data_IF_685754687066
#
_entry.id   IF_685754687066
#
_cell.length_a   1.000
_cell.length_b   1.000
_cell.length_c   1.000
_cell.angle_alpha   90.00
_cell.angle_beta   90.00
_cell.angle_gamma   90.00
#
_symmetry.space_group_name_H-M   'P 1'
#
loop_
_entity.id
_entity.type
_entity.pdbx_description
1 polymer ?
#
# COMPACT_ATOMS: atom_id res chain seq x y z
N UNK A 1 -30.14 10.38 -36.16
CA UNK A 1 -30.30 9.17 -36.28
C UNK A 1 -29.60 8.15 -36.79
N UNK A 2 -28.35 7.61 -36.43
CA UNK A 2 -27.80 6.44 -36.73
C UNK A 2 -28.68 5.45 -37.15
N UNK A 3 -28.29 4.96 -38.63
CA UNK A 3 -29.44 3.64 -38.63
C UNK A 3 -28.79 2.64 -37.96
N UNK A 4 -29.11 2.06 -37.46
CA UNK A 4 -29.37 1.06 -36.10
C UNK A 4 -28.00 -0.35 -37.00
N UNK A 5 -26.92 0.15 -36.12
CA UNK A 5 -25.88 -1.31 -36.14
C UNK A 5 -26.79 -2.60 -35.72
N UNK A 6 -27.86 -2.66 -35.96
CA UNK A 6 -28.63 -3.90 -35.92
C UNK A 6 -29.09 -4.46 -36.85
N UNK A 7 -28.01 -5.34 -37.42
CA UNK A 7 -27.90 -6.19 -38.31
C UNK A 7 -26.77 -6.18 -39.23
N UNK A 8 -26.19 -5.55 -38.77
CA UNK A 8 -24.21 -5.35 -38.85
C UNK A 8 -23.40 -6.64 -38.76
N UNK A 9 -22.76 -6.97 -39.36
CA UNK A 9 -21.98 -8.43 -39.28
C UNK A 9 -21.04 -7.86 -37.10
N UNK A 10 -22.11 -7.51 -36.74
CA UNK A 10 -21.36 -8.11 -35.32
C UNK A 10 -22.09 -9.16 -34.67
N UNK A 11 -23.07 -9.38 -35.31
CA UNK A 11 -24.14 -10.69 -34.98
C UNK A 11 -23.61 -11.73 -36.19
N UNK A 12 -22.66 -11.47 -37.07
CA UNK A 12 -22.68 -12.44 -37.98
C UNK A 12 -21.36 -13.55 -37.41
N UNK A 13 -20.28 -13.09 -36.65
CA UNK A 13 -19.29 -13.61 -36.01
C UNK A 13 -19.90 -14.67 -34.90
N UNK A 14 -20.15 -15.78 -36.02
CA UNK A 14 -20.01 -17.01 -34.77
C UNK A 14 -18.62 -17.44 -34.68
N UNK A 15 -18.34 -17.20 -33.14
CA UNK A 15 -17.31 -17.56 -32.64
C UNK A 15 -17.18 -19.15 -32.61
N UNK A 16 -16.17 -19.53 -32.92
CA UNK A 16 -15.83 -20.91 -32.49
C UNK A 16 -16.15 -21.57 -31.51
N UNK A 17 -16.40 -22.86 -31.16
CA UNK A 17 -16.15 -23.26 -29.52
C UNK A 17 -14.85 -23.28 -29.29
N UNK A 18 -14.84 -22.51 -27.91
CA UNK A 18 -13.32 -22.81 -27.76
C UNK A 18 -12.20 -21.59 -28.28
N UNK A 19 -12.98 -20.71 -28.58
CA UNK A 19 -11.86 -19.99 -29.25
C UNK A 19 -11.41 -18.48 -27.76
N UNK A 20 -12.77 -18.18 -27.56
CA UNK A 20 -12.51 -17.20 -26.11
C UNK A 20 -11.51 -17.69 -24.63
N UNK A 21 -12.53 -19.50 -24.54
CA UNK A 21 -12.00 -19.80 -23.32
C UNK A 21 -12.20 -22.18 -23.95
N UNK A 22 -10.85 -22.52 -24.12
CA UNK A 22 -11.11 -23.85 -24.27
C UNK A 22 -11.32 -24.86 -23.30
N UNK A 23 -11.98 -25.90 -23.34
CA UNK A 23 -11.96 -27.23 -22.22
C UNK A 23 -10.44 -27.31 -21.80
N UNK A 24 -10.46 -27.30 -20.60
CA UNK A 24 -9.28 -28.27 -19.84
C UNK A 24 -8.26 -26.82 -20.02
N UNK A 25 -8.49 -25.63 -20.21
CA UNK A 25 -7.70 -24.51 -19.52
C UNK A 25 -7.93 -23.70 -18.45
N UNK A 26 -7.09 -23.11 -17.35
CA UNK A 26 -7.72 -22.53 -15.96
C UNK A 26 -8.38 -21.01 -17.36
N UNK A 27 -9.74 -20.87 -16.57
CA UNK A 27 -9.85 -19.42 -16.61
C UNK A 27 -9.69 -18.12 -15.96
N UNK A 28 -9.21 -18.53 -15.06
CA UNK A 28 -8.50 -17.71 -13.86
C UNK A 28 -6.88 -18.62 -13.33
N UNK A 29 -6.08 -17.47 -12.83
CA UNK A 29 -4.97 -18.39 -12.51
C UNK A 29 -4.86 -18.53 -10.63
N UNK A 30 -3.85 -18.76 -10.05
CA UNK A 30 -3.61 -19.00 -8.90
C UNK A 30 -3.18 -17.81 -8.81
N UNK A 31 -3.31 -17.12 -7.72
CA UNK A 31 -2.75 -15.26 -7.41
C UNK A 31 -3.05 -14.22 -8.06
N UNK A 32 -3.89 -14.57 -8.79
CA UNK A 32 -4.89 -13.38 -9.50
C UNK A 32 -5.72 -12.62 -8.74
N UNK A 33 -5.55 -10.88 -8.47
CA UNK A 33 -6.24 -10.43 -7.84
C UNK A 33 -8.02 -10.32 -8.76
N UNK A 34 -8.89 -10.50 -8.17
CA UNK A 34 -10.31 -10.80 -8.69
C UNK A 34 -10.81 -9.78 -8.42
N UNK A 35 -11.12 -8.98 -9.95
CA UNK A 35 -11.65 -8.21 -10.55
C UNK A 35 -13.15 -8.43 -11.24
N UNK A 36 -13.81 -7.21 -11.13
CA UNK A 36 -15.45 -7.54 -11.54
C UNK A 36 -15.67 -8.28 -12.64
N UNK A 37 -15.06 -8.31 -13.58
CA UNK A 37 -14.39 -8.90 -15.16
C UNK A 37 -14.46 -10.36 -14.43
N UNK A 38 -13.39 -10.87 -13.77
CA UNK A 38 -13.41 -11.96 -13.56
C UNK A 38 -14.60 -13.11 -12.75
N UNK A 39 -15.56 -11.92 -11.91
CA UNK A 39 -16.82 -12.30 -11.34
C UNK A 39 -17.87 -12.64 -12.79
N UNK A 40 -17.86 -11.71 -13.60
CA UNK A 40 -18.60 -11.60 -14.76
C UNK A 40 -18.23 -13.44 -15.81
N UNK A 41 -17.18 -13.78 -16.11
CA UNK A 41 -17.00 -14.62 -16.23
C UNK A 41 -17.20 -16.17 -15.33
N UNK A 42 -16.87 -15.85 -14.27
CA UNK A 42 -16.75 -17.20 -13.22
C UNK A 42 -18.58 -17.22 -13.20
N UNK A 43 -19.42 -16.36 -13.13
CA UNK A 43 -21.10 -16.61 -13.65
C UNK A 43 -20.97 -16.97 -14.51
N UNK A 44 -20.45 -16.48 -15.67
CA UNK A 44 -21.06 -17.12 -17.15
C UNK A 44 -20.50 -18.54 -17.54
N UNK A 45 -19.19 -19.47 -16.55
CA UNK A 45 -18.94 -20.44 -16.22
C UNK A 45 -20.11 -21.44 -15.21
N UNK A 46 -20.80 -21.29 -14.73
CA UNK A 46 -21.98 -21.37 -13.52
C UNK A 46 -20.84 -21.89 -12.65
N UNK A 47 -19.75 -20.58 -12.18
CA UNK A 47 -18.99 -21.08 -10.76
C UNK A 47 -19.55 -20.06 -9.87
N UNK A 48 -20.10 -20.73 -8.57
CA UNK A 48 -21.30 -19.82 -7.65
C UNK A 48 -20.00 -19.60 -6.57
N UNK A 49 -18.56 -20.21 -6.39
CA UNK A 49 -17.73 -20.35 -5.71
C UNK A 49 -16.62 -20.15 -5.92
N UNK A 50 -15.45 -19.66 -5.37
CA UNK A 50 -13.77 -20.04 -5.45
C UNK A 50 -13.14 -19.96 -4.05
N UNK A 51 -12.19 -21.32 -4.05
CA UNK A 51 -11.16 -20.60 -2.81
C UNK A 51 -10.76 -19.43 -3.34
N UNK A 52 -10.52 -18.28 -2.00
CA UNK A 52 -9.69 -17.51 -2.34
C UNK A 52 -8.37 -17.71 -1.00
N UNK A 53 -7.55 -16.55 -1.02
CA UNK A 53 -6.56 -16.19 0.07
C UNK A 53 -8.17 -15.36 1.25
N UNK A 54 -7.01 -15.69 2.77
CA UNK A 54 -8.17 -14.76 3.56
C UNK A 54 -7.32 -13.35 3.43
N UNK A 55 -8.39 -12.64 3.87
CA UNK A 55 -7.40 -10.98 3.73
C UNK A 55 -6.36 -10.89 4.84
N UNK A 56 -5.30 -10.24 4.84
CA UNK A 56 -4.11 -9.82 5.24
C UNK A 56 -4.36 -9.39 6.74
N UNK A 57 -4.62 -9.48 7.53
CA UNK A 57 -4.63 -8.44 8.64
C UNK A 57 -3.40 -7.83 9.25
N UNK A 58 -3.51 -6.51 9.41
CA UNK A 58 -2.62 -5.17 9.15
C UNK A 58 -3.00 -4.74 10.50
N UNK A 59 -2.07 -4.72 11.51
CA UNK A 59 -1.85 -3.54 12.58
C UNK A 59 -1.32 -2.51 12.22
N UNK A 60 -2.00 -1.42 12.66
CA UNK A 60 -0.87 -0.15 12.58
C UNK A 60 -0.92 1.17 13.66
N UNK A 61 -0.02 1.42 14.09
CA UNK A 61 -0.53 2.59 14.88
C UNK A 61 0.87 3.91 14.55
N UNK A 62 0.83 4.90 14.62
CA UNK A 62 1.32 5.92 14.53
C UNK A 62 2.40 5.79 16.18
N UNK A 63 3.32 6.94 16.47
CA UNK A 63 4.03 7.24 17.01
C UNK A 63 4.69 8.90 17.54
N UNK A 64 4.91 8.86 18.29
CA UNK A 64 4.98 10.56 18.46
C UNK A 64 4.32 11.44 19.30
N UNK A 65 5.43 11.68 20.55
CA UNK A 65 4.13 12.48 21.53
C UNK A 65 3.54 14.16 21.10
N UNK A 66 4.25 14.35 19.87
CA UNK A 66 3.22 15.65 19.38
C UNK A 66 1.91 15.34 18.65
N UNK A 67 1.69 13.55 18.60
CA UNK A 67 0.53 13.37 18.05
C UNK A 67 -0.72 13.79 18.91
N UNK A 68 -1.86 13.82 17.76
CA UNK A 68 -3.31 13.69 18.97
C UNK A 68 -3.86 13.02 18.23
N UNK A 69 -5.33 12.65 18.28
CA UNK A 69 -5.84 11.86 17.85
C UNK A 69 -7.08 13.11 17.04
N UNK A 70 -8.14 12.82 16.77
CA UNK A 70 -9.06 13.77 16.26
C UNK A 70 -9.86 13.52 17.01
N UNK A 71 -10.74 14.95 17.78
CA UNK A 71 -11.66 14.97 18.61
C UNK A 71 -10.61 15.33 20.09
N UNK A 72 -8.75 15.22 20.65
CA UNK A 72 -8.90 15.29 21.56
C UNK A 72 -8.34 16.74 21.19
N UNK A 73 -7.75 17.68 22.26
CA UNK A 73 -7.48 19.10 22.41
C UNK A 73 -5.96 19.47 22.01
N UNK A 74 -5.97 19.54 21.04
CA UNK A 74 -4.74 20.49 20.00
C UNK A 74 -3.89 21.41 21.05
N UNK A 75 -2.84 20.87 22.14
CA UNK A 75 -1.73 21.71 22.20
C UNK A 75 -0.59 22.35 21.61
N UNK A 76 -0.19 23.12 22.46
CA UNK A 76 1.01 23.98 21.62
C UNK A 76 2.37 23.15 21.53
N UNK A 77 2.72 22.75 20.01
CA UNK A 77 3.73 22.30 19.33
C UNK A 77 3.23 20.92 18.78
N UNK A 78 1.80 20.68 19.16
CA UNK A 78 1.05 19.01 18.75
C UNK A 78 0.53 19.40 17.57
N UNK A 79 0.35 18.56 16.61
CA UNK A 79 -0.20 18.46 15.39
C UNK A 79 -1.26 16.77 15.21
N UNK A 80 -2.47 17.24 14.26
CA UNK A 80 -3.31 15.93 14.66
C UNK A 80 -2.63 15.18 13.75
N UNK A 81 -3.13 13.52 14.20
CA UNK A 81 -2.48 12.31 13.44
C UNK A 81 -2.90 11.99 12.16
N UNK A 82 -2.69 12.71 11.13
CA UNK A 82 -3.24 13.15 9.50
C UNK A 82 -2.77 11.70 8.84
N UNK A 83 -1.39 11.19 9.14
CA UNK A 83 -0.58 9.41 8.90
C UNK A 83 -1.60 7.93 8.93
N UNK A 84 -2.22 8.38 10.36
CA UNK A 84 -3.15 7.14 10.59
C UNK A 84 -4.61 7.42 9.76
N UNK A 85 -5.27 8.27 9.62
CA UNK A 85 -6.08 8.17 8.45
C UNK A 85 -5.58 7.66 6.76
N UNK A 86 -4.89 8.52 6.12
CA UNK A 86 -4.40 7.75 5.20
C UNK A 86 -3.54 6.58 5.16
N UNK A 87 -3.00 6.09 6.29
CA UNK A 87 -2.95 4.38 6.12
C UNK A 87 -3.96 3.85 6.50
N UNK A 88 -5.19 4.00 6.86
CA UNK A 88 -6.33 3.68 7.12
C UNK A 88 -6.92 3.62 6.03
N UNK A 89 -7.02 4.40 4.80
CA UNK A 89 -7.60 4.68 3.92
C UNK A 89 -6.68 3.71 2.65
N UNK A 90 -5.45 3.67 2.72
CA UNK A 90 -4.80 3.31 1.60
C UNK A 90 -4.97 1.35 1.85
N UNK A 91 -4.53 1.09 3.15
CA UNK A 91 -5.42 -0.48 3.97
C UNK A 91 -6.52 -0.79 3.45
N UNK A 92 -7.31 -0.15 3.56
CA UNK A 92 -9.26 -0.24 3.37
C UNK A 92 -8.95 -0.39 1.66
N UNK A 93 -8.39 0.43 0.98
CA UNK A 93 -8.27 0.22 -0.59
C UNK A 93 -7.87 -0.59 -0.70
N UNK A 94 -6.59 -1.09 -0.41
CA UNK A 94 -5.78 -2.87 -0.51
C UNK A 94 -6.85 -4.20 -0.10
N UNK A 95 -7.55 -3.32 0.43
CA UNK A 95 -8.58 -5.04 0.87
C UNK A 95 -8.15 -5.24 2.22
N UNK A 96 -7.40 -5.02 3.13
CA UNK A 96 -6.69 -5.54 4.22
C UNK A 96 -7.43 -5.25 5.46
N UNK A 97 -7.57 -6.91 6.40
CA UNK A 97 -8.54 -6.33 7.60
C UNK A 97 -7.64 -5.76 8.67
N UNK A 98 -8.05 -4.51 9.35
CA UNK A 98 -7.47 -3.92 9.72
C UNK A 98 -7.55 -3.54 11.40
N UNK A 99 -6.58 -3.65 11.70
CA UNK A 99 -6.45 -3.43 13.27
C UNK A 99 -5.65 -2.12 13.57
N UNK A 100 -6.52 -1.13 13.91
CA UNK A 100 -6.29 0.62 14.60
C UNK A 100 -5.62 0.03 15.57
N UNK A 101 -4.20 0.74 16.23
CA UNK A 101 -4.28 1.48 17.53
C UNK A 101 -3.54 2.48 18.08
N UNK A 102 -4.23 3.26 17.03
CA UNK A 102 -3.95 4.97 17.60
C UNK A 102 -2.53 5.49 17.57
N UNK A 103 -2.78 6.78 18.72
CA UNK A 103 -1.46 6.85 18.63
C UNK A 103 -0.64 6.12 19.83
N UNK A 104 0.24 5.69 20.08
CA UNK A 104 1.25 5.10 20.69
C UNK A 104 2.36 6.19 21.43
N UNK A 105 2.78 6.39 22.77
CA UNK A 105 3.76 7.51 23.29
C UNK A 105 5.23 7.06 23.17
N UNK A 106 5.82 8.22 22.76
CA UNK A 106 7.43 7.42 22.54
C UNK A 106 7.91 7.00 24.57
N UNK A 107 7.16 6.25 24.89
CA UNK A 107 7.67 5.29 26.08
C UNK A 107 8.16 4.07 25.54
N UNK A 108 9.05 3.42 25.90
CA UNK A 108 9.57 2.12 25.72
C UNK A 108 8.58 0.96 26.19
N UNK A 109 7.94 0.91 27.23
CA UNK A 109 7.00 0.11 27.62
C UNK A 109 6.01 -0.13 26.88
N UNK A 110 5.21 1.25 26.65
CA UNK A 110 4.22 1.46 25.80
C UNK A 110 4.20 0.89 24.45
N UNK A 111 5.57 1.29 23.41
CA UNK A 111 6.08 0.88 22.56
C UNK A 111 6.05 -0.96 23.02
N UNK A 112 6.91 -1.09 23.47
CA UNK A 112 6.83 -2.66 23.40
C UNK A 112 5.62 -3.39 23.36
N UNK A 113 4.59 -3.22 24.29
CA UNK A 113 3.58 -3.79 24.35
C UNK A 113 2.41 -3.64 22.85
N UNK A 114 2.53 -2.25 22.72
CA UNK A 114 1.74 -2.01 21.40
C UNK A 114 2.47 -3.11 20.16
N UNK A 115 4.13 -3.08 19.86
CA UNK A 115 4.44 -4.39 18.84
C UNK A 115 4.17 -5.87 19.39
N UNK A 116 4.08 -6.28 20.16
CA UNK A 116 3.75 -7.40 21.04
C UNK A 116 2.31 -7.35 20.64
N UNK A 117 1.50 -6.92 21.04
CA UNK A 117 -0.20 -6.69 21.06
C UNK A 117 -0.22 -6.68 19.36
N UNK A 118 0.10 -5.65 18.34
CA UNK A 118 0.44 -6.13 16.69
C UNK A 118 0.22 -7.04 16.51
N UNK A 119 1.61 -8.01 17.08
CA UNK A 119 2.42 -9.33 16.57
C UNK A 119 1.37 -10.16 16.78
N UNK A 120 0.78 -10.25 17.70
CA UNK A 120 -0.16 -11.62 18.04
C UNK A 120 -1.45 -11.50 17.26
N UNK A 121 -1.90 -10.22 17.20
CA UNK A 121 -3.39 -10.32 16.27
C UNK A 121 -3.11 -10.43 14.90
N UNK A 122 -2.12 -9.40 14.28
CA UNK A 122 -1.89 -9.41 12.92
C UNK A 122 -0.92 -10.07 12.20
N UNK A 123 -0.21 -10.30 10.73
CA UNK A 123 -0.10 -10.56 9.72
C UNK A 123 1.65 -10.02 9.61
N UNK A 124 0.86 -8.60 9.32
CA UNK A 124 2.15 -7.58 8.97
C UNK A 124 2.05 -6.26 10.49
N UNK A 125 2.68 -5.63 10.38
CA UNK A 125 2.59 -4.16 11.20
C UNK A 125 3.11 -2.99 10.42
N UNK A 126 2.17 -1.84 10.54
CA UNK A 126 2.96 -0.71 9.69
C UNK A 126 2.62 0.26 11.33
N UNK A 127 4.32 1.22 11.30
CA UNK A 127 4.21 2.18 12.15
C UNK A 127 4.35 3.39 10.85
N UNK A 128 4.12 4.64 12.03
CA UNK A 128 4.03 5.59 10.91
C UNK A 128 5.04 6.54 12.17
N UNK A 129 6.53 7.14 11.89
CA UNK A 129 6.99 7.45 12.74
C UNK A 129 8.15 6.74 13.67
N UNK A 130 8.64 7.26 14.16
CA UNK A 130 9.78 5.91 15.36
C UNK A 130 11.10 5.36 14.51
N UNK A 131 11.48 6.21 12.97
CA UNK A 131 12.26 5.26 12.29
C UNK A 131 13.16 6.79 11.49
N UNK A 132 12.91 7.67 11.96
CA UNK A 132 14.16 8.79 11.85
C UNK A 132 15.11 8.47 12.21
N UNK A 133 15.91 9.21 11.63
CA UNK A 133 17.87 9.08 12.36
C UNK A 133 18.11 9.49 13.35
N UNK A 134 16.80 10.88 13.84
CA UNK A 134 16.94 10.89 15.01
C UNK A 134 16.03 10.14 16.16
N UNK A 135 15.36 9.14 15.59
CA UNK A 135 14.58 8.25 16.92
C UNK A 135 15.28 7.90 17.95
N UNK A 136 15.28 7.88 18.87
CA UNK A 136 15.71 7.48 20.24
C UNK A 136 15.85 6.19 19.87
N UNK A 137 17.55 5.97 20.27
CA UNK A 137 18.36 4.94 20.22
C UNK A 137 17.67 3.23 20.69
N UNK A 138 16.73 3.70 21.65
CA UNK A 138 15.85 2.81 22.41
C UNK A 138 14.73 2.02 21.59
N UNK A 139 14.03 2.84 20.83
CA UNK A 139 13.19 2.36 19.68
C UNK A 139 13.93 1.20 18.68
N UNK A 140 15.12 1.35 18.23
CA UNK A 140 16.18 0.38 17.31
C UNK A 140 16.05 -0.53 18.42
N UNK A 141 16.96 -0.34 19.47
CA UNK A 141 17.38 -1.57 20.48
C UNK A 141 15.93 -2.17 20.64
N UNK A 142 14.68 -2.00 21.03
CA UNK A 142 13.63 -2.38 21.03
C UNK A 142 13.03 -3.49 20.23
N UNK A 143 13.16 -2.56 19.01
CA UNK A 143 13.23 -3.54 17.59
C UNK A 143 13.99 -4.82 17.08
N UNK A 144 14.98 -4.52 17.07
CA UNK A 144 16.49 -5.67 17.43
C UNK A 144 16.03 -6.45 18.54
N UNK A 145 15.91 -5.98 19.74
CA UNK A 145 15.35 -7.14 20.69
C UNK A 145 13.83 -8.35 20.05
N UNK A 146 13.28 -7.05 19.79
CA UNK A 146 11.92 -8.28 19.80
C UNK A 146 11.71 -9.27 18.34
N UNK A 147 12.80 -8.70 17.22
CA UNK A 147 12.94 -9.84 16.04
C UNK A 147 14.39 -9.24 16.00
N UNK A 148 14.29 -9.60 14.02
CA UNK A 148 15.11 -9.04 13.07
C UNK A 148 14.53 -8.09 12.35
N UNK A 149 14.58 -7.19 12.89
CA UNK A 149 14.38 -5.75 12.15
C UNK A 149 15.89 -4.59 11.70
N UNK A 150 16.04 -4.56 10.43
CA UNK A 150 16.82 -3.78 9.35
C UNK A 150 16.66 -2.18 9.47
N UNK A 151 17.24 -1.20 9.70
CA UNK A 151 16.96 0.54 9.27
C UNK A 151 17.43 0.74 8.37
N UNK A 152 16.93 1.04 7.22
CA UNK A 152 17.36 1.46 6.02
C UNK A 152 17.31 3.22 5.52
N UNK A 153 18.51 3.42 4.96
CA UNK A 153 18.58 4.55 4.03
C UNK A 153 18.08 4.23 2.72
N UNK A 154 17.46 4.59 2.25
CA UNK A 154 16.87 4.65 1.11
C UNK A 154 17.52 5.37 -0.21
N UNK A 155 17.69 5.34 -0.67
CA UNK A 155 18.12 6.55 -2.12
C UNK A 155 17.06 7.09 -2.86
N UNK A 156 15.91 7.60 -1.94
CA UNK A 156 14.71 8.39 -2.25
C UNK A 156 14.63 9.77 -1.47
N UNK A 157 13.77 10.51 -2.03
CA UNK A 157 13.07 11.72 -1.41
C UNK A 157 12.00 12.05 -1.96
N UNK A 158 11.07 12.16 -1.36
CA UNK A 158 10.68 11.96 0.04
C UNK A 158 10.94 10.24 0.85
N UNK A 159 10.54 9.87 1.65
CA UNK A 159 10.72 8.80 2.00
C UNK A 159 12.32 7.73 2.69
N UNK A 160 13.41 8.83 3.07
CA UNK A 160 14.56 7.86 3.38
C UNK A 160 14.73 7.01 4.22
N UNK A 161 14.37 7.29 5.28
CA UNK A 161 14.58 6.19 6.57
C UNK A 161 13.16 5.14 6.50
N UNK A 162 13.26 3.60 6.41
CA UNK A 162 12.58 2.91 6.56
C UNK A 162 13.17 1.81 7.69
N UNK A 163 12.14 1.41 8.23
CA UNK A 163 12.42 -0.10 8.98
C UNK A 163 12.05 -1.07 8.47
N UNK A 164 12.89 -2.53 8.11
CA UNK A 164 11.65 -3.56 7.62
C UNK A 164 12.36 -4.88 8.45
N UNK A 165 11.47 -5.91 8.58
CA UNK A 165 12.09 -7.23 9.46
C UNK A 165 10.80 -7.78 9.33
N UNK A 166 11.04 -8.52 11.31
CA UNK A 166 10.09 -9.37 11.51
C UNK A 166 9.75 -8.84 12.97
N UNK A 167 8.88 -9.10 13.78
CA UNK A 167 8.94 -8.80 15.38
C UNK A 167 8.17 -10.62 15.55
N UNK A 168 8.49 -10.87 16.39
CA UNK A 168 7.67 -11.76 17.29
C UNK A 168 7.51 -11.76 18.62
N UNK A 169 6.47 -12.77 18.95
CA UNK A 169 5.75 -12.57 20.24
C UNK A 169 5.03 -13.84 20.12
N UNK A 170 5.68 -14.19 21.76
CA UNK A 170 4.31 -15.74 22.53
C UNK A 170 4.22 -16.49 21.24
N UNK A 171 5.74 -16.83 20.18
CA UNK A 171 5.04 -17.74 19.21
C UNK A 171 4.92 -17.53 18.17
N UNK A 172 4.45 -16.29 17.76
CA UNK A 172 4.01 -15.81 16.75
C UNK A 172 4.46 -14.78 15.91
N UNK A 173 4.78 -14.47 15.09
CA UNK A 173 5.70 -13.58 13.94
C UNK A 173 4.61 -12.83 13.02
N UNK A 174 5.10 -11.48 12.97
CA UNK A 174 4.42 -10.48 12.13
C UNK A 174 5.25 -9.69 10.97
N UNK A 175 5.53 -9.06 9.60
CA UNK A 175 6.39 -7.89 9.25
C UNK A 175 6.43 -6.92 9.78
N UNK A 176 7.21 -6.05 10.13
CA UNK A 176 7.35 -5.25 10.28
C UNK A 176 7.66 -4.11 8.79
N UNK A 177 6.59 -2.99 9.07
CA UNK A 177 7.37 -1.38 8.08
C UNK A 177 7.11 -1.02 8.93
N UNK A 178 8.50 0.05 9.42
CA UNK A 178 8.42 1.22 10.19
C UNK A 178 8.64 2.84 8.62
N UNK A 179 7.22 3.25 8.55
CA UNK A 179 7.62 4.02 7.41
C UNK A 179 7.95 5.33 8.31
N UNK A 180 8.13 6.74 7.41
CA UNK A 180 8.31 8.31 7.80
C UNK A 180 7.65 9.00 8.77
N UNK A 181 7.66 9.71 9.17
CA UNK A 181 6.62 10.65 10.34
C UNK A 181 6.13 11.75 9.19
N UNK A 182 6.53 11.99 8.19
CA UNK A 182 6.25 13.06 7.07
C UNK A 182 5.16 12.28 6.41
N UNK A 183 4.05 12.99 6.16
CA UNK A 183 2.65 12.22 5.77
C UNK A 183 3.18 11.57 3.83
N UNK A 184 3.88 12.89 3.21
CA UNK A 184 4.51 12.81 1.97
C UNK A 184 5.06 11.04 1.73
N UNK A 185 5.66 11.01 2.69
CA UNK A 185 7.14 9.92 2.65
C UNK A 185 6.06 8.99 3.04
N UNK A 186 5.36 9.03 4.15
CA UNK A 186 3.96 7.53 4.29
C UNK A 186 3.63 7.35 3.06
N UNK A 187 2.85 8.36 2.71
CA UNK A 187 2.44 7.99 0.95
C UNK A 187 3.37 7.34 0.25
N UNK A 188 4.55 7.70 0.06
CA UNK A 188 4.80 7.28 -1.30
C UNK A 188 6.21 5.96 -0.59
N UNK A 189 6.29 5.61 0.25
CA UNK A 189 6.68 4.55 0.81
C UNK A 189 6.53 3.41 1.08
N UNK A 190 4.84 3.70 1.53
CA UNK A 190 3.66 2.89 1.44
C UNK A 190 3.41 2.37 -0.24
N UNK A 191 3.43 2.82 -1.17
CA UNK A 191 2.92 2.50 -2.67
C UNK A 191 4.82 1.72 -3.01
N UNK A 192 5.31 2.43 -3.08
CA UNK A 192 6.61 2.09 -3.70
C UNK A 192 7.13 0.63 -3.07
N UNK A 193 7.02 0.96 -1.82
CA UNK A 193 7.68 -0.48 -0.79
C UNK A 193 6.49 -1.68 -0.73
N UNK A 194 5.81 -0.84 0.60
CA UNK A 194 5.05 -1.94 1.00
C UNK A 194 3.79 -2.19 0.77
N UNK A 195 3.30 -1.92 0.32
CA UNK A 195 1.94 -2.39 -0.75
C UNK A 195 2.43 -3.31 -1.58
N UNK A 196 3.66 -3.74 -2.21
CA UNK A 196 4.19 -4.64 -3.04
C UNK A 196 4.36 -6.10 -2.28
N UNK A 197 5.08 -5.98 -0.77
CA UNK A 197 5.09 -7.00 0.01
C UNK A 197 3.72 -7.51 0.37
N UNK A 198 3.07 -6.83 0.95
CA UNK A 198 1.30 -6.90 1.56
C UNK A 198 0.65 -7.61 0.50
N UNK A 199 0.77 -7.13 -0.79
CA UNK A 199 0.38 -7.97 -1.90
C UNK A 199 0.67 -9.71 -2.24
N UNK A 200 2.09 -9.63 -2.25
CA UNK A 200 2.68 -10.47 -1.96
C UNK A 200 2.63 -11.72 -1.04
N UNK A 201 2.33 -10.81 0.59
CA UNK A 201 1.40 -11.96 1.71
C UNK A 201 0.20 -12.44 1.09
N UNK A 202 -0.49 -11.36 0.61
CA UNK A 202 -1.88 -11.57 0.09
C UNK A 202 -1.98 -12.92 -0.69
N UNK A 203 -0.91 -13.56 -0.93
CA UNK A 203 -0.37 -14.24 -2.67
C UNK A 203 -0.84 -14.24 -3.80
N UNK A 204 -0.65 -12.56 -4.08
CA UNK A 204 -0.91 -12.24 -5.54
C UNK A 204 0.55 -12.60 -5.95
N UNK A 205 0.40 -13.33 -7.56
CA UNK A 205 1.69 -13.77 -8.14
C UNK A 205 2.49 -12.81 -8.97
N UNK A 206 1.56 -12.03 -9.43
CA UNK A 206 1.46 -10.59 -10.48
C UNK A 206 1.28 -9.38 -9.63
N UNK A 207 2.60 -8.96 -8.99
CA UNK A 207 2.48 -7.70 -8.43
C UNK A 207 2.91 -6.44 -9.35
N UNK A 208 2.07 -6.23 -10.25
CA UNK A 208 2.36 -4.93 -11.45
C UNK A 208 3.08 -4.05 -10.41
N UNK A 209 3.47 -3.48 -11.18
CA UNK A 209 4.36 -2.06 -10.67
C UNK A 209 2.91 -0.52 -11.04
N UNK A 210 3.76 -0.25 -10.42
CA UNK A 210 2.73 1.44 -10.58
C UNK A 210 2.61 1.52 -12.17
N UNK A 211 1.87 2.35 -13.32
CA UNK A 211 2.06 2.64 -14.32
C UNK A 211 2.90 3.87 -14.69
N UNK A 212 4.00 3.62 -14.94
CA UNK A 212 5.14 4.63 -15.71
C UNK A 212 4.74 5.04 -16.84
N UNK A 213 4.24 6.79 -17.25
CA UNK A 213 4.06 7.24 -18.53
C UNK A 213 5.24 8.53 -18.20
N UNK A 214 5.59 8.54 -19.58
CA UNK A 214 6.57 9.82 -19.99
C UNK A 214 5.77 10.45 -20.29
N UNK A 215 5.83 11.82 -19.90
CA UNK A 215 4.89 13.07 -19.89
C UNK A 215 6.04 14.67 -20.12
N UNK A 216 5.45 15.49 -20.96
CA UNK A 216 6.17 16.50 -20.94
C UNK A 216 6.30 17.66 -19.90
N UNK A 217 7.31 17.81 -18.56
CA UNK A 217 7.24 18.73 -18.14
C UNK A 217 6.65 20.52 -18.43
N UNK A 218 5.67 20.82 -17.90
CA UNK A 218 5.33 22.52 -18.15
C UNK A 218 6.40 23.50 -17.79
N UNK A 219 7.21 22.99 -16.44
CA UNK A 219 7.75 23.42 -15.85
C UNK A 219 9.46 23.16 -15.34
N UNK A 220 10.26 23.91 -15.06
CA UNK A 220 11.36 23.40 -14.93
C UNK A 220 11.82 22.83 -13.46
N UNK A 221 12.29 21.51 -13.50
CA UNK A 221 12.21 20.71 -12.54
C UNK A 221 13.84 20.72 -12.00
N UNK A 222 14.11 21.25 -10.85
CA UNK A 222 15.22 21.57 -10.63
C UNK A 222 15.75 19.98 -9.52
N UNK A 223 16.47 19.50 -10.01
CA UNK A 223 17.04 18.12 -9.41
C UNK A 223 18.34 18.07 -9.00
N UNK A 224 18.84 17.52 -7.70
CA UNK A 224 20.15 17.24 -7.45
C UNK A 224 20.01 15.81 -7.91
N UNK A 225 21.68 15.61 -8.25
CA UNK A 225 21.58 13.94 -8.63
C UNK A 225 21.97 12.98 -7.41
N UNK A 226 22.14 11.91 -6.95
CA UNK A 226 22.71 11.15 -6.19
C UNK A 226 21.08 10.31 -5.75
N UNK A 227 19.89 10.76 -5.85
CA UNK A 227 18.71 10.21 -4.93
C UNK A 227 17.77 9.85 -6.25
N UNK A 228 16.57 9.49 -6.14
CA UNK A 228 15.56 9.46 -7.18
C UNK A 228 14.20 10.25 -6.38
N UNK A 229 13.79 11.11 -6.84
CA UNK A 229 12.83 12.06 -6.03
C UNK A 229 11.49 11.83 -6.59
N UNK A 230 10.60 11.84 -5.88
CA UNK A 230 8.93 11.74 -6.25
C UNK A 230 8.55 13.12 -6.29
N UNK A 231 8.16 13.58 -7.03
CA UNK A 231 7.16 14.77 -6.88
C UNK A 231 5.76 14.78 -7.11
N UNK A 232 5.22 15.84 -6.49
CA UNK A 232 3.74 15.59 -6.77
C UNK A 232 3.25 16.61 -8.10
N UNK A 233 2.40 16.43 -8.60
CA UNK A 233 2.07 16.96 -9.57
C UNK A 233 0.79 17.09 -10.50
N UNK A 234 -0.04 17.79 -11.14
CA UNK A 234 -1.13 17.74 -12.04
C UNK A 234 -0.63 16.91 -13.23
N UNK A 235 -1.39 16.18 -13.71
CA UNK A 235 -1.55 15.48 -15.28
C UNK A 235 -2.73 16.30 -15.46
N UNK A 236 -1.80 17.23 -16.96
CA UNK A 236 -3.37 17.36 -17.80
C UNK A 236 -3.15 17.08 -19.55
N UNK A 237 -4.27 17.07 -20.14
CA UNK A 237 -3.99 16.49 -21.88
C UNK A 237 -4.32 18.34 -21.93
N UNK A 238 -3.14 18.42 -23.10
CA UNK A 238 -3.05 20.22 -23.72
C UNK A 238 -4.29 19.72 -25.39
N UNK A 239 -4.21 20.74 -26.04
CA UNK A 239 -5.21 21.16 -26.60
C UNK A 239 -4.86 20.03 -28.17
N UNK A 240 -3.65 19.56 -28.12
CA UNK A 240 -3.25 18.58 -29.18
C UNK A 240 -3.07 16.81 -28.96
N UNK A 241 -3.82 16.57 -27.25
CA UNK A 241 -3.62 15.33 -26.96
C UNK A 241 -2.63 14.91 -26.42
N UNK A 242 -1.26 15.86 -26.22
CA UNK A 242 -0.80 15.74 -25.24
C UNK A 242 -0.73 14.96 -24.12
N UNK A 243 0.08 14.68 -23.34
CA UNK A 243 0.02 14.80 -21.86
C UNK A 243 1.10 15.46 -21.20
N UNK A 244 0.91 16.61 -20.39
CA UNK A 244 1.29 17.03 -19.98
C UNK A 244 1.62 17.40 -18.39
N UNK A 245 2.75 17.29 -17.49
CA UNK A 245 2.67 17.64 -16.21
C UNK A 245 3.17 18.70 -15.51
N UNK A 246 2.40 19.40 -14.63
CA UNK A 246 2.58 20.91 -13.80
C UNK A 246 3.22 20.65 -12.29
N UNK A 247 3.69 20.93 -11.73
CA UNK A 247 4.44 21.00 -10.17
C UNK A 247 3.52 21.50 -9.03
#
# INVERSE_FOLDING_TARGET
IMPSLVGSEMCIRDSLKGEDLAIGTPALQKGRILRPADLGLLASLGIGEVPVQRRLRVAFFSTGDELRSIGETLDEGCVYDSNRYTLHGMLTRLGCDIVDMGVIKDDPAALEAAFRTACENADAIITSGGVSVGAADYTKQMMAELGDVTFWKIGMRPGRPMAFGKIQSHGKEAYLFGLPGNPVAVMVTFYFLARQALLHMMGASAVEAPPMLRVVSKAAIRKRPGRTEYQRGILSLNSDGAVSYTH
#
